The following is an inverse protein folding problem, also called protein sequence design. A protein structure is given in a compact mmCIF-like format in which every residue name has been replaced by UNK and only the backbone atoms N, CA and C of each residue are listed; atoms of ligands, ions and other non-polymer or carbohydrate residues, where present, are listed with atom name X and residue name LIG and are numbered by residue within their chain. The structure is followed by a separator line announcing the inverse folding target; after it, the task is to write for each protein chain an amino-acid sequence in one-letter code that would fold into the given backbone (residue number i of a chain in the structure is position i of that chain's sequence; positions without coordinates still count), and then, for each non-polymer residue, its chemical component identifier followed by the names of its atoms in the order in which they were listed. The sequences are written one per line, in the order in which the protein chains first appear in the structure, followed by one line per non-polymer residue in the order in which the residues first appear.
data_IF_316903814332
#
_entry.id   IF_316903814332
#
_cell.length_a   1.000
_cell.length_b   1.000
_cell.length_c   1.000
_cell.angle_alpha   90.00
_cell.angle_beta   90.00
_cell.angle_gamma   90.00
#
_symmetry.space_group_name_H-M   'P 1'
#
loop_
_entity.id
_entity.type
_entity.pdbx_description
1 polymer ?
#
# COMPACT_ATOMS: atom_id res chain seq x y z
N UNK A 1 37.45 44.83 19.60
CA UNK A 1 36.60 43.69 19.61
C UNK A 1 36.19 43.54 17.93
N UNK A 2 36.20 41.64 17.64
CA UNK A 2 35.93 41.59 16.40
C UNK A 2 34.40 41.32 16.32
N UNK A 3 34.24 41.74 15.11
CA UNK A 3 32.37 41.35 14.83
C UNK A 3 32.20 39.84 15.02
N UNK A 4 31.56 39.38 15.83
CA UNK A 4 30.93 37.71 15.08
C UNK A 4 30.06 37.90 14.29
N UNK A 5 30.10 37.43 13.12
CA UNK A 5 29.23 37.22 12.00
C UNK A 5 28.49 35.73 12.48
N UNK A 6 26.95 35.76 12.95
CA UNK A 6 26.12 34.95 13.05
C UNK A 6 26.00 34.31 11.99
N UNK A 7 26.21 33.21 11.33
CA UNK A 7 25.70 32.36 10.43
C UNK A 7 24.41 32.24 10.40
N UNK A 8 23.09 32.53 9.88
CA UNK A 8 21.56 32.37 9.70
C UNK A 8 21.70 30.90 9.69
N UNK A 9 20.96 29.88 10.02
CA UNK A 9 20.65 28.81 9.52
C UNK A 9 19.94 28.45 8.45
N UNK A 10 20.51 27.21 7.98
CA UNK A 10 20.35 26.85 6.67
C UNK A 10 18.68 26.70 6.24
N UNK A 11 18.45 27.46 4.96
CA UNK A 11 17.38 27.55 4.62
C UNK A 11 16.52 26.46 4.53
N UNK A 12 15.45 25.66 4.76
CA UNK A 12 15.14 23.93 3.73
C UNK A 12 15.04 24.50 2.44
N UNK A 13 15.54 23.14 1.72
CA UNK A 13 15.81 23.31 0.56
C UNK A 13 14.25 23.07 -0.01
N UNK A 14 14.30 24.57 -1.31
CA UNK A 14 12.97 24.62 -1.66
C UNK A 14 12.89 23.75 -2.29
N UNK A 15 11.42 22.92 -2.74
CA UNK A 15 10.92 21.45 -3.44
C UNK A 15 11.22 21.79 -4.72
N UNK A 16 12.33 20.74 -5.32
CA UNK A 16 12.36 20.91 -6.49
C UNK A 16 11.00 21.33 -7.27
N UNK A 17 11.33 22.46 -8.12
CA UNK A 17 9.69 22.72 -9.20
C UNK A 17 9.74 21.82 -10.85
N UNK A 18 10.95 20.40 -10.44
CA UNK A 18 10.41 19.59 -11.29
C UNK A 18 8.99 18.69 -11.70
N UNK A 19 8.63 18.38 -12.58
CA UNK A 19 7.65 17.42 -12.17
C UNK A 19 7.72 15.88 -12.02
N UNK A 20 7.33 15.13 -11.33
CA UNK A 20 7.57 14.08 -10.72
C UNK A 20 7.42 12.88 -11.97
N UNK A 21 8.53 11.97 -12.01
CA UNK A 21 8.11 11.00 -13.12
C UNK A 21 7.72 10.06 -12.80
N UNK A 22 6.70 9.41 -12.95
CA UNK A 22 6.53 8.02 -12.59
C UNK A 22 6.57 6.86 -13.68
N UNK A 23 6.45 5.45 -13.32
CA UNK A 23 6.73 4.40 -13.89
C UNK A 23 5.45 3.54 -13.43
N UNK A 24 4.41 2.87 -14.73
CA UNK A 24 3.58 1.92 -14.46
C UNK A 24 3.90 0.66 -14.10
N UNK A 25 3.36 -0.16 -12.81
CA UNK A 25 4.34 -1.04 -12.34
C UNK A 25 2.84 -2.25 -13.03
N UNK A 26 3.43 -3.24 -12.92
CA UNK A 26 2.53 -4.75 -12.98
C UNK A 26 2.62 -4.95 -11.85
N UNK A 27 1.52 -4.87 -11.02
CA UNK A 27 1.10 -5.50 -9.86
C UNK A 27 0.15 -6.95 -10.03
N UNK A 28 -0.39 -7.56 -8.97
CA UNK A 28 -1.24 -8.72 -8.90
C UNK A 28 -2.31 -8.39 -9.73
N UNK A 29 -2.79 -7.07 -9.67
CA UNK A 29 -4.10 -6.63 -10.05
C UNK A 29 -3.99 -7.00 -11.75
N UNK A 30 -2.72 -6.80 -12.12
CA UNK A 30 -2.36 -7.20 -13.70
C UNK A 30 -2.75 -8.69 -14.38
N UNK A 31 -2.16 -9.29 -13.44
CA UNK A 31 -1.66 -10.81 -14.25
C UNK A 31 -1.67 -11.91 -13.03
N UNK A 32 -2.67 -12.59 -13.10
CA UNK A 32 -2.16 -13.98 -12.52
C UNK A 32 -1.34 -14.69 -11.93
N UNK A 33 -0.45 -15.56 -10.21
CA UNK A 33 0.53 -16.13 -10.38
C UNK A 33 0.06 -17.09 -11.36
N UNK A 34 1.79 -17.50 -11.49
CA UNK A 34 2.25 -18.95 -12.77
C UNK A 34 1.39 -20.05 -12.13
N UNK A 35 0.89 -20.28 -10.54
CA UNK A 35 0.03 -21.22 -9.98
C UNK A 35 -1.43 -20.78 -10.62
N UNK A 36 -1.96 -19.98 -10.73
CA UNK A 36 -2.97 -19.92 -11.31
C UNK A 36 -3.66 -19.54 -12.63
N UNK A 37 -3.14 -19.76 -13.93
CA UNK A 37 -3.28 -19.59 -15.07
C UNK A 37 -3.93 -20.86 -15.50
N UNK A 38 -5.59 -20.44 -15.76
CA UNK A 38 -6.27 -21.32 -15.79
C UNK A 38 -6.35 -22.99 -16.61
N UNK A 39 -5.20 -22.62 -17.57
CA UNK A 39 -5.04 -24.04 -18.28
C UNK A 39 -4.29 -25.23 -17.08
N UNK A 40 -3.88 -24.47 -16.11
CA UNK A 40 -3.93 -25.63 -15.15
C UNK A 40 -4.38 -26.55 -14.29
N UNK A 41 -5.72 -25.63 -14.19
CA UNK A 41 -7.02 -26.57 -13.31
C UNK A 41 -7.87 -27.29 -14.46
N UNK A 42 -8.68 -28.35 -13.54
CA UNK A 42 -9.24 -28.95 -14.02
C UNK A 42 -10.41 -28.38 -14.97
N UNK A 43 -11.02 -29.26 -15.92
CA UNK A 43 -11.58 -29.02 -17.24
C UNK A 43 -12.99 -28.32 -16.68
N UNK A 44 -13.61 -28.64 -15.45
CA UNK A 44 -15.00 -28.50 -15.19
C UNK A 44 -14.81 -26.96 -14.42
N UNK A 45 -13.38 -26.63 -13.57
CA UNK A 45 -13.65 -25.45 -13.52
C UNK A 45 -13.18 -24.31 -13.93
N UNK A 46 -12.87 -24.52 -15.40
CA UNK A 46 -12.32 -23.63 -16.38
C UNK A 46 -13.66 -23.73 -17.38
N UNK A 47 -14.70 -24.70 -17.32
CA UNK A 47 -15.77 -24.39 -18.38
C UNK A 47 -16.59 -23.53 -17.32
N UNK A 48 -16.91 -23.70 -16.31
CA UNK A 48 -17.65 -22.96 -15.01
C UNK A 48 -17.55 -21.24 -15.15
N UNK A 49 -15.85 -21.34 -15.18
CA UNK A 49 -15.31 -19.78 -15.26
C UNK A 49 -15.44 -19.24 -16.02
N UNK A 50 -15.21 -19.83 -17.76
CA UNK A 50 -15.54 -19.29 -18.71
C UNK A 50 -17.24 -18.73 -18.94
N UNK A 51 -18.10 -19.25 -18.27
CA UNK A 51 -19.58 -18.99 -18.27
C UNK A 51 -19.70 -17.57 -17.42
N UNK A 52 -19.23 -17.81 -16.28
CA UNK A 52 -18.90 -16.83 -15.21
C UNK A 52 -18.30 -15.09 -15.68
N UNK A 53 -17.36 -15.56 -16.13
CA UNK A 53 -17.01 -14.54 -17.13
C UNK A 53 -17.55 -13.96 -18.32
N UNK A 54 -18.14 -14.62 -18.76
CA UNK A 54 -18.86 -14.48 -19.46
C UNK A 54 -20.05 -13.28 -19.46
N UNK A 55 -21.16 -14.14 -18.46
CA UNK A 55 -21.72 -13.33 -17.58
C UNK A 55 -21.57 -12.06 -17.26
N UNK A 56 -20.46 -12.07 -16.38
CA UNK A 56 -20.24 -10.56 -16.08
C UNK A 56 -19.84 -9.84 -17.19
N UNK A 57 -19.37 -10.02 -18.40
CA UNK A 57 -19.05 -9.17 -19.43
C UNK A 57 -20.48 -8.71 -20.05
N UNK A 58 -21.32 -9.59 -20.21
CA UNK A 58 -22.91 -8.96 -20.89
C UNK A 58 -22.96 -8.12 -20.00
N UNK A 59 -23.20 -8.70 -18.33
CA UNK A 59 -23.55 -7.11 -17.51
C UNK A 59 -22.91 -6.44 -17.06
N UNK A 60 -21.74 -5.99 -17.69
CA UNK A 60 -20.67 -4.84 -18.08
C UNK A 60 -21.08 -4.39 -19.20
N UNK A 61 -21.07 -5.05 -20.67
CA UNK A 61 -21.67 -4.37 -21.35
C UNK A 61 -23.23 -3.25 -21.59
N UNK A 62 -23.95 -4.04 -20.78
CA UNK A 62 -25.32 -3.85 -20.38
C UNK A 62 -24.82 -2.63 -19.67
N UNK A 63 -24.57 -2.83 -18.42
CA UNK A 63 -24.37 -1.80 -17.54
C UNK A 63 -23.76 -0.30 -17.42
N UNK A 64 -22.52 -0.55 -18.70
CA UNK A 64 -21.86 0.75 -19.06
C UNK A 64 -22.61 1.57 -19.96
N UNK A 65 -23.94 0.89 -20.59
CA UNK A 65 -24.40 1.31 -21.70
C UNK A 65 -25.51 1.92 -20.72
N UNK A 66 -25.91 1.46 -20.08
CA UNK A 66 -27.33 2.14 -18.87
C UNK A 66 -26.80 2.98 -18.28
N UNK A 67 -25.28 3.08 -17.55
CA UNK A 67 -24.45 4.32 -17.06
C UNK A 67 -24.92 5.49 -18.15
N UNK A 68 -24.29 5.45 -19.04
CA UNK A 68 -23.70 6.35 -20.22
C UNK A 68 -24.91 6.75 -20.55
N UNK A 69 -26.10 6.27 -21.03
CA UNK A 69 -27.56 6.84 -21.23
C UNK A 69 -28.05 7.55 -19.96
N UNK A 70 -28.04 7.07 -18.28
CA UNK A 70 -28.61 7.35 -16.91
C UNK A 70 -27.24 8.89 -17.20
N UNK A 71 -26.40 9.67 -18.41
CA UNK A 71 -25.73 11.13 -18.15
C UNK A 71 -24.41 10.62 -17.11
N UNK A 72 -23.99 9.19 -16.47
CA UNK A 72 -23.05 9.18 -15.68
C UNK A 72 -21.70 9.59 -16.15
N UNK A 73 -21.33 10.37 -15.77
CA UNK A 73 -19.34 10.68 -15.68
C UNK A 73 -18.34 9.76 -15.04
N UNK A 74 -17.33 9.29 -15.90
CA UNK A 74 -15.85 8.77 -14.90
C UNK A 74 -15.70 9.67 -13.67
N UNK A 75 -15.90 8.79 -12.46
CA UNK A 75 -15.15 9.13 -10.92
C UNK A 75 -13.77 8.44 -10.90
N UNK A 76 -13.21 9.24 -10.15
CA UNK A 76 -11.88 8.46 -9.52
C UNK A 76 -12.04 7.84 -8.25
N UNK A 77 -11.75 6.55 -7.79
CA UNK A 77 -11.80 5.91 -6.24
C UNK A 77 -10.61 6.18 -6.15
N UNK A 78 -9.90 6.84 -5.34
CA UNK A 78 -8.52 6.82 -5.21
C UNK A 78 -8.15 5.83 -4.00
N UNK A 79 -6.97 5.50 -3.92
CA UNK A 79 -6.52 4.15 -2.84
C UNK A 79 -5.23 5.11 -1.98
N UNK A 80 -5.15 4.17 -0.91
CA UNK A 80 -3.97 4.99 -0.12
C UNK A 80 -2.75 4.96 -0.80
N UNK A 81 -2.03 5.61 -0.55
CA UNK A 81 -0.71 5.71 -1.14
C UNK A 81 0.45 4.98 0.21
N UNK A 82 1.77 4.48 -0.73
CA UNK A 82 2.43 4.57 0.40
C UNK A 82 3.57 4.74 -0.53
N UNK A 83 4.67 4.57 0.35
CA UNK A 83 6.54 5.17 0.00
C UNK A 83 7.66 5.01 0.70
N UNK A 84 8.61 5.47 0.09
CA UNK A 84 9.64 5.65 1.26
C UNK A 84 10.07 6.85 0.67
N UNK A 85 11.40 8.00 0.95
CA UNK A 85 11.93 9.24 1.03
C UNK A 85 12.08 9.51 -0.76
N UNK A 86 12.13 7.60 -1.34
CA UNK A 86 12.87 8.10 -2.80
C UNK A 86 12.01 7.52 -3.81
N UNK A 87 10.74 7.07 -3.49
CA UNK A 87 9.38 6.46 -3.94
C UNK A 87 8.21 6.33 -3.79
N UNK A 88 7.20 7.03 -4.58
CA UNK A 88 5.36 7.33 -3.92
C UNK A 88 4.59 5.79 -4.84
N UNK A 89 3.87 5.32 -4.22
CA UNK A 89 2.85 4.25 -4.76
C UNK A 89 1.52 5.13 -5.16
N UNK A 90 1.14 5.30 -6.32
CA UNK A 90 -0.23 5.84 -6.37
C UNK A 90 -1.10 5.10 -7.00
N UNK A 91 -2.19 4.63 -6.85
CA UNK A 91 -2.95 3.84 -6.88
C UNK A 91 -4.40 4.45 -6.53
N UNK A 92 -5.37 4.63 -8.13
CA UNK A 92 -6.57 4.90 -7.89
C UNK A 92 -6.88 3.50 -8.61
N UNK A 93 -8.82 3.71 -8.79
CA UNK A 93 -9.70 3.39 -9.75
C UNK A 93 -10.73 4.08 -10.64
N UNK A 94 -11.19 4.49 -12.10
CA UNK A 94 -11.76 4.93 -12.87
C UNK A 94 -13.23 4.01 -12.59
N UNK A 95 -14.55 5.00 -12.01
CA UNK A 95 -15.78 4.44 -12.54
C UNK A 95 -16.91 4.97 -12.81
N UNK A 96 -17.92 4.61 -13.56
CA UNK A 96 -18.85 5.77 -13.58
C UNK A 96 -19.42 6.05 -12.23
N UNK A 97 -19.88 7.17 -12.29
CA UNK A 97 -21.11 7.71 -12.03
C UNK A 97 -22.07 8.99 -11.83
N UNK A 98 -22.91 9.02 -10.81
CA UNK A 98 -24.45 9.61 -11.18
C UNK A 98 -23.80 11.23 -11.05
N UNK A 99 -24.44 12.43 -11.74
CA UNK A 99 -24.46 13.45 -11.61
C UNK A 99 -24.83 13.67 -10.07
N UNK A 100 -24.44 15.26 -9.96
CA UNK A 100 -24.55 15.80 -8.48
C UNK A 100 -24.13 15.02 -7.26
N UNK A 101 -23.76 13.62 -7.40
CA UNK A 101 -22.95 12.95 -6.68
C UNK A 101 -21.76 13.69 -6.14
N UNK A 102 -21.05 14.42 -5.48
CA UNK A 102 -19.83 14.49 -5.20
C UNK A 102 -19.23 13.35 -3.90
N UNK A 103 -18.26 13.01 -3.97
CA UNK A 103 -17.38 12.43 -2.83
C UNK A 103 -18.27 12.76 -1.73
N UNK A 104 -19.05 12.17 -1.45
CA UNK A 104 -19.83 12.30 0.16
C UNK A 104 -18.99 11.03 0.68
N UNK A 105 -17.98 10.94 1.57
CA UNK A 105 -17.27 10.00 2.67
C UNK A 105 -18.98 9.64 3.41
N UNK A 106 -19.97 9.82 2.94
CA UNK A 106 -21.05 9.40 3.59
C UNK A 106 -20.66 7.55 3.11
N UNK A 107 -20.39 6.89 4.46
CA UNK A 107 -20.02 5.66 3.79
C UNK A 107 -21.36 4.63 3.46
N UNK A 108 -20.54 4.34 2.29
CA UNK A 108 -21.87 3.68 0.56
C UNK A 108 -21.76 2.35 1.41
N UNK A 109 -23.49 2.00 1.47
CA UNK A 109 -23.87 0.76 1.47
C UNK A 109 -23.48 -0.42 1.10
N UNK A 110 -22.85 -1.66 1.49
CA UNK A 110 -21.93 -2.59 1.57
C UNK A 110 -22.02 -3.00 -0.27
N UNK A 111 -23.15 -3.05 -1.04
CA UNK A 111 -23.41 -3.69 -2.26
C UNK A 111 -23.32 -2.86 -3.41
N UNK A 112 -22.80 -1.59 -2.87
CA UNK A 112 -22.74 -0.73 -4.36
C UNK A 112 -21.65 -0.89 -5.19
N UNK A 113 -20.15 -1.22 -4.35
CA UNK A 113 -19.41 -1.41 -5.18
C UNK A 113 -19.18 -3.11 -6.30
N UNK A 114 -19.89 -3.73 -5.62
CA UNK A 114 -20.64 -4.96 -6.57
C UNK A 114 -20.91 -4.57 -7.79
N UNK A 115 -21.60 -3.64 -7.82
CA UNK A 115 -22.48 -2.82 -8.97
C UNK A 115 -21.33 -1.35 -10.00
N UNK A 116 -20.31 -1.66 -9.27
CA UNK A 116 -19.82 -0.40 -9.44
C UNK A 116 -19.30 -0.15 -11.41
N UNK A 117 -19.82 0.41 -11.77
CA UNK A 117 -19.57 0.06 -13.46
C UNK A 117 -18.07 0.16 -13.60
N UNK A 118 -17.09 -0.32 -14.03
CA UNK A 118 -15.97 0.80 -14.16
C UNK A 118 -16.00 1.80 -15.53
N UNK A 119 -14.91 2.61 -15.70
CA UNK A 119 -14.83 3.79 -16.21
C UNK A 119 -13.85 3.63 -17.04
N UNK A 120 -12.93 2.20 -18.02
CA UNK A 120 -11.77 1.89 -18.32
C UNK A 120 -11.44 3.04 -19.41
N UNK A 121 -9.64 3.17 -19.48
CA UNK A 121 -9.24 4.41 -20.26
C UNK A 121 -9.45 5.59 -20.11
N UNK A 122 -9.83 5.89 -18.58
CA UNK A 122 -10.19 7.41 -19.00
C UNK A 122 -8.78 8.15 -18.61
N UNK A 123 -8.72 9.07 -18.88
CA UNK A 123 -7.46 10.08 -18.34
C UNK A 123 -7.36 10.75 -16.93
N UNK A 124 -6.51 10.90 -16.24
CA UNK A 124 -6.03 11.33 -14.68
C UNK A 124 -5.16 12.33 -15.19
N UNK A 125 -5.41 12.94 -14.23
CA UNK A 125 -4.05 14.13 -13.63
C UNK A 125 -4.26 13.69 -12.58
N UNK A 126 -2.85 13.56 -11.95
CA UNK A 126 -2.19 12.91 -10.80
C UNK A 126 -1.30 14.30 -10.66
N UNK A 127 -1.84 14.35 -9.07
CA UNK A 127 -0.75 15.63 -7.70
C UNK A 127 -0.06 14.86 -7.11
N UNK A 128 1.20 15.40 -6.68
CA UNK A 128 1.48 14.79 -5.11
C UNK A 128 2.18 16.32 -4.41
N UNK A 129 1.24 16.60 -3.41
CA UNK A 129 1.72 18.21 -2.45
C UNK A 129 1.33 19.04 -3.59
N UNK A 130 0.47 19.03 -4.71
CA UNK A 130 0.42 19.55 -5.67
C UNK A 130 1.47 19.71 -7.16
N UNK A 131 2.19 18.92 -7.01
CA UNK A 131 3.07 18.51 -8.13
C UNK A 131 3.02 16.95 -9.29
N UNK A 132 2.47 18.12 -10.00
CA UNK A 132 2.58 17.08 -11.16
C UNK A 132 3.07 15.63 -11.66
N UNK A 133 2.68 14.72 -11.28
CA UNK A 133 3.12 13.45 -11.51
C UNK A 133 3.02 12.93 -13.36
N UNK A 134 3.69 12.90 -13.96
CA UNK A 134 3.93 12.45 -15.58
C UNK A 134 4.42 11.32 -15.68
N UNK A 135 3.82 10.25 -17.03
CA UNK A 135 4.35 9.07 -17.23
C UNK A 135 4.73 9.19 -18.29
N UNK A 136 6.23 8.39 -18.78
CA UNK A 136 6.46 8.42 -20.15
C UNK A 136 5.68 8.05 -21.29
N UNK A 137 6.71 8.17 -22.16
CA UNK A 137 5.28 8.18 -24.04
C UNK A 137 5.06 7.79 -24.27
N UNK A 138 3.54 7.46 -23.64
CA UNK A 138 2.21 6.49 -24.25
C UNK A 138 1.21 6.23 -23.39
N UNK A 139 0.93 7.41 -22.92
CA UNK A 139 -0.21 7.46 -21.78
C UNK A 139 -1.41 6.86 -22.86
N UNK A 140 -1.59 5.83 -24.39
CA UNK A 140 -2.22 4.72 -24.36
C UNK A 140 -1.55 3.50 -23.87
N UNK A 141 -3.10 2.90 -22.52
CA UNK A 141 -2.88 1.25 -22.86
C UNK A 141 -2.44 0.54 -24.28
N UNK A 142 -1.25 -0.25 -24.58
CA UNK A 142 -0.52 -1.43 -24.69
C UNK A 142 -0.72 -2.14 -24.19
N UNK A 143 -0.38 -3.23 -24.86
CA UNK A 143 -0.58 -4.66 -24.30
C UNK A 143 0.85 -5.02 -23.36
N UNK A 144 1.29 -4.91 -22.64
CA UNK A 144 2.69 -4.71 -22.10
C UNK A 144 2.62 -6.35 -21.36
N UNK A 145 3.20 -7.04 -22.27
CA UNK A 145 3.68 -8.16 -22.21
C UNK A 145 5.44 -8.85 -21.85
N UNK A 146 5.61 -7.46 -21.66
CA UNK A 146 7.48 -6.89 -21.03
C UNK A 146 7.45 -6.45 -19.82
N UNK A 147 8.46 -6.97 -18.90
CA UNK A 147 9.05 -6.58 -17.90
C UNK A 147 8.38 -7.42 -16.51
N UNK A 148 9.41 -7.71 -15.73
CA UNK A 148 8.92 -8.45 -14.66
C UNK A 148 10.26 -8.39 -13.77
N UNK A 149 10.00 -7.88 -12.11
CA UNK A 149 10.85 -7.50 -11.23
C UNK A 149 11.35 -6.19 -10.91
N UNK A 150 11.93 -5.98 -9.77
CA UNK A 150 12.26 -4.66 -8.96
C UNK A 150 13.84 -4.36 -9.09
N UNK A 151 14.37 -5.18 -9.79
CA UNK A 151 15.56 -5.57 -10.21
C UNK A 151 16.63 -4.93 -11.39
N UNK A 152 15.25 -4.21 -12.11
CA UNK A 152 15.03 -3.38 -13.56
C UNK A 152 15.01 -2.03 -13.23
N UNK A 153 15.15 -1.60 -12.15
CA UNK A 153 15.61 -0.06 -11.72
C UNK A 153 16.23 0.58 -11.76
N UNK A 154 17.55 -0.18 -12.35
CA UNK A 154 18.67 0.72 -12.50
C UNK A 154 18.59 1.51 -14.04
N UNK A 155 17.15 1.14 -14.86
CA UNK A 155 17.33 1.05 -16.86
C UNK A 155 15.77 2.02 -16.42
N UNK A 156 16.98 3.54 -16.17
CA UNK A 156 15.90 5.18 -16.05
C UNK A 156 16.22 5.94 -17.17
N UNK A 157 17.33 5.10 -18.42
CA UNK A 157 17.74 6.04 -19.32
C UNK A 157 17.24 6.33 -20.64
N UNK A 158 15.74 6.07 -20.61
CA UNK A 158 15.04 6.48 -21.66
C UNK A 158 14.30 7.31 -21.65
N UNK A 159 14.85 8.90 -21.16
CA UNK A 159 14.22 10.12 -20.95
C UNK A 159 13.86 11.16 -21.88
N UNK A 160 14.65 10.17 -23.12
CA UNK A 160 14.24 11.32 -24.62
C UNK A 160 12.31 11.03 -24.82
N UNK A 161 11.41 11.02 -24.17
CA UNK A 161 9.76 11.13 -24.08
C UNK A 161 9.43 11.88 -23.22
N UNK A 162 10.15 12.65 -22.98
CA UNK A 162 9.17 13.81 -22.33
C UNK A 162 9.85 15.42 -22.84
N UNK A 163 10.15 15.44 -24.23
CA UNK A 163 10.05 16.35 -25.72
C UNK A 163 8.97 17.67 -24.86
N UNK A 164 9.74 19.27 -25.06
CA UNK A 164 8.77 19.82 -24.48
C UNK A 164 8.04 19.90 -23.34
N UNK A 165 8.57 19.78 -22.57
CA UNK A 165 8.49 20.15 -20.88
C UNK A 165 8.77 21.52 -20.36
N UNK A 166 9.96 22.12 -21.46
CA UNK A 166 10.46 23.40 -20.74
C UNK A 166 9.58 24.61 -21.64
N UNK A 167 8.24 23.99 -22.47
CA UNK A 167 7.19 24.54 -23.40
C UNK A 167 5.86 25.46 -22.19
N UNK A 168 6.21 24.58 -20.68
CA UNK A 168 5.32 25.26 -20.16
C UNK A 168 5.30 26.28 -18.91
N UNK A 169 4.90 26.93 -18.88
CA UNK A 169 4.81 28.25 -18.10
C UNK A 169 5.32 28.41 -16.49
N UNK A 170 4.66 26.86 -16.29
CA UNK A 170 4.79 26.63 -14.35
C UNK A 170 3.83 25.25 -14.42
N UNK A 171 4.37 24.96 -13.16
CA UNK A 171 3.55 23.67 -12.74
C UNK A 171 1.83 23.50 -12.87
N UNK A 172 1.49 24.49 -13.04
CA UNK A 172 -0.01 23.85 -13.00
C UNK A 172 -0.42 24.15 -14.34
N UNK A 173 0.57 24.72 -14.67
CA UNK A 173 -0.31 25.07 -17.01
C UNK A 173 0.24 23.30 -17.21
N UNK A 174 1.31 22.79 -16.80
CA UNK A 174 1.82 21.21 -16.97
C UNK A 174 0.53 20.20 -16.35
N UNK A 175 -0.11 20.43 -15.21
CA UNK A 175 -0.56 19.54 -14.34
C UNK A 175 -2.17 19.65 -15.21
N UNK A 176 -2.98 20.27 -16.07
CA UNK A 176 -3.91 20.38 -16.72
C UNK A 176 -3.76 19.81 -17.87
N UNK A 177 -2.41 19.70 -18.65
CA UNK A 177 -1.87 19.75 -19.94
C UNK A 177 -2.21 17.98 -20.17
N UNK A 178 -2.62 17.69 -21.77
CA UNK A 178 -2.29 16.57 -22.13
C UNK A 178 -1.07 15.87 -21.72
N UNK A 179 0.04 16.27 -21.80
CA UNK A 179 0.94 15.36 -20.97
C UNK A 179 1.38 14.67 -20.06
N UNK A 180 0.54 15.18 -19.03
CA UNK A 180 0.21 14.94 -18.11
C UNK A 180 -1.18 14.32 -17.53
N UNK A 181 -1.87 13.76 -18.55
CA UNK A 181 -2.94 12.81 -19.16
C UNK A 181 -2.47 11.34 -18.50
N UNK A 182 -3.10 10.82 -17.41
CA UNK A 182 -2.17 9.46 -17.62
C UNK A 182 -3.88 8.13 -17.07
N UNK A 183 -3.82 7.66 -18.43
CA UNK A 183 -5.05 6.67 -19.00
C UNK A 183 -5.10 5.62 -17.99
N UNK A 184 -5.78 5.20 -17.43
CA UNK A 184 -6.65 3.74 -17.20
C UNK A 184 -6.51 2.54 -17.62
N UNK A 185 -6.41 1.38 -17.05
CA UNK A 185 -6.49 0.35 -17.88
C UNK A 185 -8.06 0.27 -18.21
N UNK A 186 -8.05 -1.07 -18.93
CA UNK A 186 -9.54 -1.72 -19.55
C UNK A 186 -10.54 -2.23 -17.74
N UNK A 187 -10.17 -2.36 -16.55
CA UNK A 187 -10.74 -2.37 -16.03
C UNK A 187 -10.79 -1.17 -15.00
N UNK A 188 -10.19 0.10 -15.66
CA UNK A 188 -10.20 1.56 -15.36
C UNK A 188 -9.08 1.67 -13.87
N UNK A 189 -8.40 0.55 -13.29
CA UNK A 189 -7.18 0.29 -12.60
C UNK A 189 -5.95 1.16 -12.68
N UNK A 190 -5.33 2.13 -12.42
CA UNK A 190 -4.37 2.68 -12.32
C UNK A 190 -3.20 2.95 -11.03
N UNK A 191 -2.25 2.14 -11.38
CA UNK A 191 -1.04 1.60 -10.52
C UNK A 191 0.54 2.27 -10.96
N UNK A 192 0.74 3.45 -9.98
CA UNK A 192 2.50 3.56 -10.64
C UNK A 192 2.88 3.98 -9.32
N UNK A 193 4.35 3.84 -9.81
CA UNK A 193 5.95 4.32 -8.89
C UNK A 193 6.06 5.22 -9.19
N UNK A 194 5.85 6.60 -8.59
CA UNK A 194 5.90 8.01 -8.99
C UNK A 194 7.81 8.34 -8.07
N UNK A 195 8.86 8.58 -8.74
CA UNK A 195 10.22 8.47 -8.10
C UNK A 195 10.28 10.06 -7.68
N UNK A 196 11.00 10.53 -6.11
CA UNK A 196 10.95 11.41 -5.92
C UNK A 196 11.50 11.55 -4.23
N UNK A 197 12.17 12.44 -4.32
CA UNK A 197 12.63 12.90 -3.15
C UNK A 197 12.26 13.81 -1.80
N UNK A 198 11.06 12.72 -1.08
CA UNK A 198 10.18 13.36 -0.41
C UNK A 198 10.60 12.93 1.13
N UNK A 199 9.84 13.73 1.81
CA UNK A 199 10.29 14.19 3.97
C UNK A 199 8.93 12.62 4.38
N UNK A 200 9.34 11.90 5.13
CA UNK A 200 8.99 11.26 6.00
C UNK A 200 7.44 11.60 6.54
N UNK A 201 6.67 10.84 6.56
CA UNK A 201 5.39 11.79 6.79
C UNK A 201 3.96 11.29 6.34
N UNK A 202 2.98 12.43 6.19
CA UNK A 202 1.94 12.04 5.33
C UNK A 202 1.75 13.57 4.50
N UNK A 203 1.76 12.55 3.04
CA UNK A 203 1.85 13.61 2.21
C UNK A 203 0.04 13.53 1.20
N UNK A 204 -0.58 14.36 0.54
CA UNK A 204 -1.29 14.99 -0.31
C UNK A 204 -1.48 14.09 -1.69
N UNK A 205 -1.96 13.09 -2.50
CA UNK A 205 -2.53 13.23 -3.56
C UNK A 205 -3.71 13.34 -4.19
N UNK A 206 -3.54 14.10 -5.30
CA UNK A 206 -5.16 14.78 -5.94
C UNK A 206 -4.87 14.34 -7.33
N UNK A 207 -6.49 13.35 -7.58
CA UNK A 207 -6.43 12.98 -8.72
C UNK A 207 -7.76 14.02 -9.15
N UNK A 208 -7.80 13.90 -10.60
CA UNK A 208 -8.66 15.28 -11.73
C UNK A 208 -8.95 14.32 -12.60
N UNK A 209 -10.72 14.37 -13.09
CA UNK A 209 -10.87 14.12 -14.26
C UNK A 209 -11.73 14.94 -15.01
N UNK A 210 -12.24 14.65 -15.87
CA UNK A 210 -12.97 15.87 -16.90
C UNK A 210 -14.26 15.83 -15.94
N UNK A 211 -15.46 16.91 -15.95
CA UNK A 211 -16.44 16.79 -15.75
C UNK A 211 -16.41 16.85 -13.83
N UNK A 212 -15.04 16.28 -13.03
CA UNK A 212 -15.44 16.31 -11.75
C UNK A 212 -14.53 16.83 -10.79
N UNK A 213 -14.92 17.42 -9.56
CA UNK A 213 -14.11 18.21 -8.80
C UNK A 213 -13.12 17.13 -8.55
N UNK A 214 -11.59 17.53 -8.44
CA UNK A 214 -10.65 16.88 -8.14
C UNK A 214 -10.94 16.15 -6.53
N UNK A 215 -10.07 14.89 -6.67
CA UNK A 215 -10.78 14.32 -5.30
C UNK A 215 -9.19 13.58 -4.29
N UNK A 216 -8.86 13.61 -3.45
CA UNK A 216 -7.69 13.63 -2.55
C UNK A 216 -7.88 12.22 -1.72
N UNK A 217 -6.63 11.84 -1.74
CA UNK A 217 -6.24 10.84 -0.64
C UNK A 217 -4.72 10.71 0.21
N UNK A 218 -4.54 10.12 1.21
CA UNK A 218 -3.65 10.18 2.15
C UNK A 218 -2.24 9.38 1.21
N UNK A 219 -1.17 9.93 1.11
CA UNK A 219 -0.05 9.41 1.14
C UNK A 219 0.84 8.94 2.13
N UNK A 220 1.73 7.92 2.67
CA UNK A 220 2.24 7.59 3.73
C UNK A 220 3.77 7.25 3.31
N UNK A 221 4.76 8.31 3.23
CA UNK A 221 6.22 8.29 3.13
C UNK A 221 7.08 7.64 4.72
N UNK A 222 7.25 6.48 4.53
CA UNK A 222 8.53 6.08 5.40
C UNK A 222 9.58 6.78 5.28
N UNK A 223 10.36 6.26 6.46
CA UNK A 223 11.93 6.65 6.18
C UNK A 223 13.15 5.96 5.51
N UNK A 224 13.50 5.98 4.66
CA UNK A 224 14.36 4.97 4.12
C UNK A 224 14.85 4.30 4.82
N UNK A 225 15.18 3.09 4.52
CA UNK A 225 16.40 2.35 5.58
C UNK A 225 15.05 1.81 7.13
N UNK A 226 14.32 2.24 7.10
CA UNK A 226 13.47 1.86 8.02
C UNK A 226 13.44 0.22 8.41
N UNK A 227 13.95 -0.72 9.75
CA UNK A 227 14.86 -1.63 8.88
C UNK A 227 13.63 -2.79 10.01
N UNK A 228 12.64 -2.26 10.47
CA UNK A 228 11.38 -2.77 11.00
C UNK A 228 9.91 -2.39 10.11
N UNK A 229 9.47 -3.37 9.83
CA UNK A 229 7.64 -2.61 9.66
C UNK A 229 6.97 -3.58 9.71
N UNK A 230 5.15 -2.97 9.99
CA UNK A 230 4.50 -3.93 11.25
C UNK A 230 3.49 -4.00 10.11
N UNK A 231 2.72 -5.27 10.08
CA UNK A 231 1.62 -5.75 8.97
C UNK A 231 0.84 -6.29 10.09
N UNK A 232 -0.60 -5.86 10.18
CA UNK A 232 -1.41 -6.01 10.91
C UNK A 232 -2.73 -6.23 9.91
N UNK A 233 -3.14 -7.27 10.37
CA UNK A 233 -4.95 -7.84 9.98
C UNK A 233 -5.56 -6.62 10.57
N UNK A 234 -6.66 -6.74 10.10
CA UNK A 234 -7.82 -5.74 10.42
C UNK A 234 -8.95 -6.63 11.45
N UNK A 235 -9.63 -6.84 10.72
CA UNK A 235 -10.98 -7.96 10.69
C UNK A 235 -10.48 -9.04 11.83
N UNK A 236 -10.73 -9.10 12.91
CA UNK A 236 -11.15 -9.41 14.50
C UNK A 236 -9.73 -9.36 14.82
N UNK A 237 -8.65 -8.44 14.35
CA UNK A 237 -7.00 -8.69 15.03
C UNK A 237 -7.45 -7.34 16.06
N UNK A 238 -7.84 -5.97 14.97
CA UNK A 238 -7.74 -4.76 15.59
C UNK A 238 -9.41 -4.09 15.77
N UNK A 239 -9.92 -4.94 15.65
CA UNK A 239 -11.26 -4.62 15.76
C UNK A 239 -12.27 -5.88 15.64
N UNK A 240 -13.32 -6.16 16.04
CA UNK A 240 -14.30 -7.02 16.66
C UNK A 240 -15.55 -7.43 15.97
N UNK A 241 -15.21 -8.03 15.56
CA UNK A 241 -16.74 -8.43 14.68
C UNK A 241 -18.02 -8.98 14.95
N UNK A 242 -18.65 -8.04 15.45
CA UNK A 242 -19.88 -8.34 16.09
C UNK A 242 -20.55 -9.76 15.40
N UNK A 243 -20.36 -10.49 14.88
CA UNK A 243 -21.72 -11.22 13.82
C UNK A 243 -21.55 -13.03 13.95
N UNK A 244 -21.73 -13.34 14.66
CA UNK A 244 -21.41 -14.84 14.51
C UNK A 244 -22.14 -15.87 13.36
N UNK A 245 -22.45 -15.07 12.53
CA UNK A 245 -23.48 -16.16 11.39
C UNK A 245 -22.98 -15.52 10.03
N UNK A 246 -22.31 -16.23 8.94
CA UNK A 246 -21.70 -15.66 7.88
C UNK A 246 -22.53 -14.67 6.59
N UNK A 247 -23.90 -15.81 6.24
CA UNK A 247 -25.05 -14.85 5.88
C UNK A 247 -25.50 -13.57 6.39
N UNK A 248 -25.54 -13.35 7.71
CA UNK A 248 -25.42 -12.17 8.61
C UNK A 248 -24.57 -11.38 8.66
N UNK A 249 -23.51 -11.52 8.75
CA UNK A 249 -22.18 -10.81 8.56
C UNK A 249 -22.27 -9.88 7.14
N UNK A 250 -22.82 -10.44 6.19
CA UNK A 250 -22.65 -9.90 4.95
C UNK A 250 -23.98 -9.38 4.72
N UNK A 251 -25.46 -9.96 5.34
CA UNK A 251 -26.80 -8.96 5.34
C UNK A 251 -26.54 -7.60 6.60
N UNK A 252 -26.04 -8.03 7.59
CA UNK A 252 -25.38 -6.64 8.44
C UNK A 252 -24.20 -5.47 7.63
N UNK A 253 -23.30 -6.58 6.99
CA UNK A 253 -22.09 -5.51 6.33
C UNK A 253 -23.06 -4.49 4.99
N UNK A 254 -23.91 -4.79 4.93
CA UNK A 254 -24.84 -4.22 3.73
C UNK A 254 -25.71 -3.20 4.32
N UNK A 255 -25.78 -2.90 5.60
CA UNK A 255 -26.71 -2.87 6.40
C UNK A 255 -26.46 -1.88 7.53
N UNK A 256 -25.51 -2.17 7.94
CA UNK A 256 -25.15 -1.63 9.33
C UNK A 256 -24.13 -0.38 9.42
N UNK A 257 -24.42 0.21 10.54
CA UNK A 257 -24.52 1.35 10.74
C UNK A 257 -22.06 1.42 11.87
N UNK A 258 -21.09 1.70 10.88
CA UNK A 258 -20.29 1.86 10.77
C UNK A 258 -19.63 2.47 12.61
N UNK A 259 -20.32 2.74 13.00
CA UNK A 259 -20.07 3.78 14.60
C UNK A 259 -20.34 2.77 15.57
N UNK A 260 -20.63 1.11 15.20
CA UNK A 260 -20.41 0.23 16.49
C UNK A 260 -19.66 -0.29 16.75
N UNK A 261 -18.50 -0.45 15.70
CA UNK A 261 -17.64 -1.56 15.98
C UNK A 261 -16.85 -1.12 17.34
N UNK A 262 -16.65 -2.12 18.12
CA UNK A 262 -15.77 -1.94 19.19
C UNK A 262 -14.34 -2.18 18.62
N UNK A 263 -13.03 -1.97 18.97
CA UNK A 263 -11.91 -2.21 18.74
C UNK A 263 -11.51 -3.15 19.90
N UNK A 264 -10.69 -3.90 19.53
CA UNK A 264 -10.22 -4.96 20.63
C UNK A 264 -9.32 -4.16 22.04
N UNK A 265 -9.97 -4.74 23.14
CA UNK A 265 -8.97 -4.05 24.27
C UNK A 265 -7.55 -4.51 24.29
N UNK A 266 -6.79 -2.95 24.77
CA UNK A 266 -5.80 -2.89 25.14
C UNK A 266 -4.74 -3.11 23.65
N UNK A 267 -5.50 -3.48 22.20
CA UNK A 267 -4.74 -3.64 21.07
C UNK A 267 -3.91 -2.00 20.68
N UNK A 268 -4.48 -0.84 20.95
CA UNK A 268 -3.78 0.46 20.15
C UNK A 268 -2.96 0.44 21.10
N UNK A 269 -2.97 0.22 22.36
CA UNK A 269 -1.89 0.33 23.22
C UNK A 269 -0.56 -0.69 23.11
N UNK A 270 -0.90 -1.75 22.58
CA UNK A 270 -0.05 -2.42 22.15
C UNK A 270 0.64 -1.97 21.07
N UNK A 271 0.22 -1.61 19.93
CA UNK A 271 0.75 -1.13 18.83
C UNK A 271 1.15 0.26 19.06
N UNK A 272 1.12 0.94 19.88
CA UNK A 272 1.69 2.33 20.13
C UNK A 272 3.01 2.06 20.68
N UNK A 273 2.97 0.76 21.97
CA UNK A 273 4.09 0.76 22.02
C UNK A 273 4.89 -0.42 21.39
N UNK A 274 4.69 -0.37 19.95
CA UNK A 274 5.48 -1.61 19.46
C UNK A 274 5.88 0.35 18.42
N UNK A 275 5.50 0.93 18.10
CA UNK A 275 5.68 2.21 17.66
C UNK A 275 6.93 3.30 18.04
N UNK A 276 6.54 3.10 19.12
CA UNK A 276 7.30 3.23 20.39
C UNK A 276 8.90 3.23 20.56
N UNK A 277 8.94 1.84 19.93
CA UNK A 277 10.23 0.84 20.28
C UNK A 277 10.59 1.44 18.59
N UNK A 278 9.81 1.09 18.24
CA UNK A 278 10.63 1.25 16.41
C UNK A 278 10.19 2.91 15.55
N UNK A 279 10.58 3.95 16.19
CA UNK A 279 10.36 4.69 16.19
C UNK A 279 10.40 5.11 14.27
N UNK A 280 9.55 5.33 13.40
CA UNK A 280 9.53 5.59 11.91
C UNK A 280 9.15 3.67 11.51
N UNK A 281 8.91 3.33 12.35
CA UNK A 281 8.03 2.00 11.41
C UNK A 281 6.86 2.16 10.69
N UNK A 282 6.86 1.77 9.46
CA UNK A 282 5.06 1.82 9.23
C UNK A 282 4.38 0.42 9.51
N UNK A 283 3.27 1.17 9.57
CA UNK A 283 1.86 -0.19 9.72
C UNK A 283 1.41 -0.18 8.70
N UNK A 284 1.42 -1.39 8.13
CA UNK A 284 0.64 -1.69 7.12
C UNK A 284 -0.51 -2.38 7.66
N UNK A 285 -1.78 -2.14 7.11
CA UNK A 285 -3.07 -2.49 7.67
C UNK A 285 -3.67 -3.75 6.55
N UNK A 286 -3.67 -4.96 6.58
CA UNK A 286 -4.39 -5.49 5.54
C UNK A 286 -5.86 -5.96 5.84
N UNK A 287 -6.81 -6.14 5.38
CA UNK A 287 -8.16 -6.78 5.20
C UNK A 287 -8.57 -7.28 4.09
N UNK A 288 -9.49 -8.50 4.02
CA UNK A 288 -9.93 -9.30 3.38
C UNK A 288 -11.66 -8.27 3.24
N UNK A 289 -11.87 -7.78 3.62
CA UNK A 289 -13.13 -6.55 3.23
C UNK A 289 -12.79 -5.65 1.99
N UNK A 290 -13.81 -5.63 1.19
CA UNK A 290 -13.80 -4.47 -0.07
C UNK A 290 -13.76 -3.10 0.30
N UNK A 291 -13.04 -2.66 -0.95
CA UNK A 291 -12.41 -1.39 -0.03
C UNK A 291 -13.40 -0.53 0.36
N UNK A 292 -14.89 -0.42 0.39
CA UNK A 292 -16.14 0.71 0.55
C UNK A 292 -15.81 1.06 1.98
N UNK A 293 -15.24 -0.40 2.62
CA UNK A 293 -15.02 -0.03 4.22
C UNK A 293 -14.14 0.77 4.71
N UNK A 294 -13.08 1.05 3.13
CA UNK A 294 -11.77 1.65 3.94
C UNK A 294 -12.04 3.26 4.87
N UNK A 295 -12.97 4.02 4.54
CA UNK A 295 -13.51 5.27 5.53
C UNK A 295 -13.47 4.84 6.80
N UNK A 296 -14.80 3.93 7.15
CA UNK A 296 -14.94 3.19 8.26
C UNK A 296 -13.85 2.57 9.33
N UNK A 297 -12.66 2.12 8.73
CA UNK A 297 -11.67 1.35 9.09
C UNK A 297 -10.35 2.58 9.36
N UNK A 298 -10.09 3.61 8.65
CA UNK A 298 -9.50 4.36 9.00
C UNK A 298 -10.27 5.31 10.36
N UNK A 299 -11.59 5.27 10.18
CA UNK A 299 -11.84 6.36 11.24
C UNK A 299 -12.01 5.02 12.59
N UNK A 300 -12.24 4.14 12.62
CA UNK A 300 -11.59 2.99 13.85
C UNK A 300 -10.27 2.97 14.48
N UNK A 301 -9.25 3.27 13.15
CA UNK A 301 -7.46 3.49 13.60
C UNK A 301 -7.50 5.08 14.05
N UNK A 302 -8.40 5.78 14.02
CA UNK A 302 -8.33 7.00 14.10
C UNK A 302 -8.63 7.49 14.95
N UNK A 303 -9.99 6.89 15.60
CA UNK A 303 -11.25 7.32 17.00
C UNK A 303 -10.31 6.32 18.04
N UNK A 304 -10.17 5.17 17.73
CA UNK A 304 -9.30 4.67 18.83
C UNK A 304 -7.97 4.54 18.84
N UNK A 305 -7.27 5.24 18.48
CA UNK A 305 -5.68 6.00 18.51
C UNK A 305 -4.72 5.26 18.20
N UNK A 306 -5.26 4.41 17.24
CA UNK A 306 -3.90 3.28 16.33
C UNK A 306 -3.03 3.81 15.55
N UNK A 307 -1.54 3.52 15.69
CA UNK A 307 -0.78 4.17 14.53
C UNK A 307 -1.41 4.18 12.99
N UNK A 308 -1.22 5.24 12.61
CA UNK A 308 -1.71 5.45 11.19
C UNK A 308 -1.16 4.79 10.67
N UNK A 309 -1.48 4.47 9.39
CA UNK A 309 -0.40 3.99 8.15
C UNK A 309 -1.36 3.49 6.93
N UNK A 310 -1.08 2.57 5.91
CA UNK A 310 -1.79 2.18 4.71
C UNK A 310 -2.45 0.98 4.80
N UNK A 311 -3.74 1.39 4.23
CA UNK A 311 -4.43 0.26 4.62
C UNK A 311 -4.86 -0.35 2.95
N UNK A 312 -4.29 -1.58 2.95
CA UNK A 312 -4.23 -2.27 1.84
C UNK A 312 -5.48 -3.52 1.95
N UNK A 313 -6.90 -3.17 1.03
CA UNK A 313 -7.79 -3.67 1.30
C UNK A 313 -8.73 -4.17 -0.19
N UNK A 314 -8.54 -5.49 -0.03
CA UNK A 314 -9.29 -6.43 -1.29
C UNK A 314 -9.93 -5.54 -1.53
N UNK A 315 -10.16 -5.57 -3.68
CA UNK A 315 -10.69 -5.29 -4.42
C UNK A 315 -11.65 -6.72 -4.85
N UNK A 316 -12.93 -6.53 -4.95
CA UNK A 316 -14.05 -7.84 -5.27
C UNK A 316 -14.82 -7.33 -6.92
N UNK A 317 -13.63 -7.14 -7.57
CA UNK A 317 -13.52 -7.23 -8.69
C UNK A 317 -13.62 -8.76 -9.45
N UNK A 318 -14.69 -9.09 -10.15
CA UNK A 318 -14.69 -10.49 -10.33
C UNK A 318 -13.57 -10.70 -11.78
N UNK A 319 -13.03 -10.23 -12.69
CA UNK A 319 -12.20 -10.21 -13.84
C UNK A 319 -11.68 -9.14 -14.20
N UNK A 320 -10.23 -9.64 -14.40
CA UNK A 320 -9.39 -10.97 -14.54
C UNK A 320 -8.05 -10.55 -13.48
N UNK A 321 -8.26 -10.59 -12.47
CA UNK A 321 -7.67 -11.22 -11.52
C UNK A 321 -8.04 -12.66 -11.82
N UNK A 322 -7.60 -14.08 -11.59
CA UNK A 322 -7.34 -15.10 -12.49
C UNK A 322 -8.50 -16.11 -11.27
N UNK A 323 -8.77 -15.93 -10.52
CA UNK A 323 -10.06 -16.44 -9.53
C UNK A 323 -10.76 -15.30 -8.38
N UNK A 324 -11.69 -15.98 -7.89
CA UNK A 324 -11.27 -14.67 -6.96
C UNK A 324 -11.00 -15.48 -5.36
N UNK A 325 -9.89 -14.79 -5.38
CA UNK A 325 -8.59 -15.48 -4.62
C UNK A 325 -9.03 -16.14 -2.80
N UNK A 326 -9.08 -16.72 -3.11
CA UNK A 326 -9.34 -16.95 -1.24
C UNK A 326 -8.49 -15.86 -0.19
N UNK A 327 -9.31 -16.20 1.08
CA UNK A 327 -8.67 -14.71 1.83
C UNK A 327 -6.74 -14.86 1.63
N UNK A 328 -6.70 -15.90 2.04
CA UNK A 328 -5.40 -16.23 1.84
C UNK A 328 -4.32 -15.70 0.90
N UNK A 329 -4.66 -16.09 -0.22
CA UNK A 329 -3.71 -15.45 -1.37
C UNK A 329 -3.63 -13.91 -1.61
N UNK A 330 -5.15 -12.87 -1.52
CA UNK A 330 -5.10 -11.79 -1.35
C UNK A 330 -3.79 -11.17 -0.17
N UNK A 331 -4.10 -11.97 0.71
CA UNK A 331 -3.12 -11.68 1.93
C UNK A 331 -1.05 -11.51 1.52
N UNK A 332 -1.32 -12.94 0.83
CA UNK A 332 0.40 -13.16 0.71
C UNK A 332 0.16 -12.15 -0.77
N UNK A 333 -0.46 -12.14 -1.71
CA UNK A 333 -0.40 -10.91 -2.77
C UNK A 333 -0.05 -9.64 -2.34
N UNK A 334 -0.41 -8.80 -1.42
CA UNK A 334 -0.10 -7.58 -0.56
C UNK A 334 1.59 -7.94 0.02
N UNK A 335 1.69 -9.45 1.01
CA UNK A 335 3.21 -9.30 1.31
C UNK A 335 3.89 -9.52 0.77
N UNK A 336 3.93 -9.95 -0.16
CA UNK A 336 4.54 -10.26 -1.55
C UNK A 336 5.27 -9.00 -2.22
N UNK A 337 4.38 -8.23 -2.40
CA UNK A 337 4.32 -6.43 -2.82
C UNK A 337 5.05 -5.94 -2.18
N UNK A 338 5.05 -5.89 -0.28
CA UNK A 338 5.19 -5.32 0.44
C UNK A 338 7.05 -5.85 0.32
N UNK A 339 7.16 -7.04 0.82
CA UNK A 339 8.47 -7.39 0.64
C UNK A 339 9.36 -7.13 -0.40
N UNK A 340 8.66 -6.91 -1.94
CA UNK A 340 9.63 -5.98 -3.13
C UNK A 340 9.79 -4.54 -3.23
N UNK A 341 8.41 -3.47 -2.63
CA UNK A 341 8.54 -2.18 -2.57
C UNK A 341 9.56 -1.85 -1.24
N UNK A 342 9.97 -2.82 -0.35
CA UNK A 342 10.85 -2.63 0.88
C UNK A 342 11.95 -3.94 0.86
N UNK A 343 12.48 -4.03 0.28
CA UNK A 343 13.48 -5.53 -0.03
C UNK A 343 15.01 -5.20 1.36
N UNK A 344 15.17 -3.81 1.89
CA UNK A 344 15.96 -4.64 3.18
C UNK A 344 14.86 -4.25 4.60
N UNK A 345 13.69 -4.24 4.59
CA UNK A 345 12.99 -4.23 5.72
C UNK A 345 12.49 -5.44 6.54
N UNK A 346 12.87 -5.73 7.57
CA UNK A 346 11.76 -7.07 7.91
C UNK A 346 11.10 -6.68 8.86
N UNK A 347 10.00 -7.79 8.91
CA UNK A 347 8.58 -7.28 9.19
C UNK A 347 8.30 -8.13 10.58
N UNK A 348 7.51 -7.70 11.10
CA UNK A 348 6.49 -8.44 12.70
C UNK A 348 4.73 -8.45 11.94
N UNK A 349 4.58 -9.80 12.23
CA UNK A 349 3.15 -10.04 11.31
C UNK A 349 2.24 -10.29 12.78
N UNK A 350 0.90 -9.59 12.28
CA UNK A 350 -0.06 -9.23 13.64
C UNK A 350 -1.12 -9.93 13.22
N UNK A 351 -1.77 -10.92 13.72
CA UNK A 351 -3.12 -11.23 12.64
C UNK A 351 -4.49 -12.03 14.15
N UNK A 352 -5.31 -13.04 13.65
CA UNK A 352 -5.93 -13.65 14.33
C UNK A 352 -6.29 -14.49 14.13
N UNK A 353 -6.59 -16.00 15.11
CA UNK A 353 -6.43 -17.58 14.60
C UNK A 353 -7.69 -18.31 14.34
N UNK A 354 -8.82 -16.79 14.21
CA UNK A 354 -10.28 -17.21 13.23
C UNK A 354 -10.15 -17.02 11.62
N UNK A 355 -9.10 -16.43 11.02
CA UNK A 355 -9.08 -16.48 9.74
C UNK A 355 -8.00 -17.02 9.58
N UNK A 356 -7.34 -17.51 7.80
CA UNK A 356 -6.11 -18.65 7.73
C UNK A 356 -4.78 -17.99 7.85
N UNK A 357 -5.09 -16.71 8.86
CA UNK A 357 -3.71 -15.79 9.29
C UNK A 357 -2.18 -16.75 10.01
N UNK A 358 -2.53 -17.40 10.43
CA UNK A 358 -1.62 -18.82 10.61
C UNK A 358 -0.56 -19.51 9.84
N UNK A 359 -2.04 -19.77 8.82
CA UNK A 359 -1.30 -20.88 7.67
C UNK A 359 -0.83 -19.72 6.43
N UNK A 360 -0.93 -18.36 6.60
CA UNK A 360 -0.66 -17.20 5.65
C UNK A 360 0.42 -16.97 5.92
N UNK A 361 0.55 -16.64 7.20
CA UNK A 361 2.36 -16.46 7.69
C UNK A 361 3.16 -17.56 7.91
N UNK A 362 2.79 -18.43 8.21
CA UNK A 362 3.80 -20.37 8.11
C UNK A 362 4.25 -20.00 6.06
N UNK A 363 3.22 -19.36 5.68
CA UNK A 363 4.00 -19.11 4.20
C UNK A 363 4.80 -18.38 4.11
N UNK A 364 4.23 -17.71 4.46
CA UNK A 364 5.14 -16.03 4.57
C UNK A 364 6.65 -16.21 5.10
N UNK A 365 6.91 -17.00 5.81
CA UNK A 365 8.42 -17.23 6.95
C UNK A 365 9.12 -18.04 6.18
N UNK A 366 8.59 -19.23 5.15
CA UNK A 366 9.01 -19.98 4.34
C UNK A 366 10.05 -19.31 2.84
N UNK A 367 8.63 -18.97 2.59
CA UNK A 367 9.18 -17.95 1.02
C UNK A 367 10.07 -16.50 1.36
N UNK A 368 10.19 -16.10 2.51
CA UNK A 368 10.97 -15.06 2.94
C UNK A 368 11.50 -15.14 4.20
N UNK A 369 12.55 -16.23 4.22
CA UNK A 369 13.56 -16.37 5.64
C UNK A 369 14.53 -15.55 5.97
N UNK A 370 14.24 -14.76 7.21
CA UNK A 370 14.90 -13.97 7.96
C UNK A 370 14.19 -12.88 7.89
N UNK A 371 13.43 -12.67 7.18
CA UNK A 371 12.14 -11.30 6.93
C UNK A 371 11.37 -11.44 7.91
N UNK A 372 11.29 -12.37 8.54
CA UNK A 372 9.68 -11.99 9.19
C UNK A 372 10.79 -11.96 10.73
N UNK A 373 10.35 -11.23 11.73
CA UNK A 373 11.00 -11.56 13.31
C UNK A 373 10.36 -12.35 14.63
N UNK A 374 8.93 -11.81 14.08
CA UNK A 374 7.91 -12.34 15.22
C UNK A 374 6.83 -12.58 14.41
N UNK A 375 5.68 -13.05 14.68
CA UNK A 375 4.63 -13.64 14.60
C UNK A 375 3.37 -13.22 15.96
N UNK A 376 2.35 -12.54 15.71
CA UNK A 376 1.49 -12.42 16.78
C UNK A 376 0.04 -12.47 16.25
N UNK A 377 -0.10 -13.74 16.91
CA UNK A 377 -1.89 -14.41 16.89
C UNK A 377 -3.01 -14.12 18.22
N UNK A 378 -4.16 -13.03 17.85
CA UNK A 378 -4.76 -12.85 18.61
C UNK A 378 -5.59 -14.57 18.53
N UNK A 379 -5.92 -14.76 19.79
CA UNK A 379 -6.80 -16.05 19.91
C UNK A 379 -8.20 -15.30 20.36
N UNK A 380 -9.04 -15.74 19.22
CA UNK A 380 -10.40 -15.71 19.55
C UNK A 380 -10.92 -16.82 20.85
N UNK A 381 -11.99 -16.21 21.56
CA UNK A 381 -12.80 -17.07 22.56
C UNK A 381 -13.52 -18.29 22.24
N UNK A 382 -13.95 -19.26 23.04
CA UNK A 382 -14.64 -20.85 22.06
C UNK A 382 -15.94 -20.05 22.15
N UNK A 383 -16.49 -19.15 22.13
CA UNK A 383 -17.76 -18.46 21.56
C UNK A 383 -17.69 -17.72 20.25
N UNK A 384 -16.69 -17.33 20.26
CA UNK A 384 -16.17 -16.94 18.83
C UNK A 384 -15.48 -17.99 17.66
N UNK A 385 -15.23 -19.09 18.24
CA UNK A 385 -14.25 -20.03 17.58
C UNK A 385 -14.88 -21.55 16.93
N UNK A 386 -16.51 -21.26 18.01
CA UNK A 386 -17.02 -23.01 17.83
C UNK A 386 -17.62 -22.44 16.62
N UNK A 387 -17.88 -21.36 16.21
CA UNK A 387 -18.50 -20.97 14.64
C UNK A 387 -16.99 -21.19 13.55
N UNK A 388 -16.23 -20.83 13.89
CA UNK A 388 -15.48 -20.40 12.49
C UNK A 388 -14.66 -22.06 12.49
N UNK A 389 -14.38 -22.50 13.57
CA UNK A 389 -13.67 -23.94 13.08
C UNK A 389 -14.32 -24.72 12.45
N UNK A 390 -15.79 -24.59 12.49
CA UNK A 390 -16.93 -25.64 11.40
C UNK A 390 -16.57 -25.50 9.83
N UNK A 391 -15.93 -23.85 9.56
CA UNK A 391 -15.53 -23.55 8.48
C UNK A 391 -14.08 -23.74 7.53
N UNK A 392 -13.23 -23.39 9.13
CA UNK A 392 -11.52 -24.13 8.72
C UNK A 392 -11.16 -24.09 10.10
N UNK A 393 -10.49 -25.22 10.38
CA UNK A 393 -9.28 -26.03 11.30
C UNK A 393 -7.56 -25.38 11.29
N UNK A 394 -7.55 -24.18 11.58
CA UNK A 394 -6.37 -23.88 12.28
C UNK A 394 -5.47 -24.50 13.08
N UNK A 395 -4.50 -24.94 12.63
CA UNK A 395 -3.38 -25.35 13.28
C UNK A 395 -2.14 -24.18 14.16
N UNK A 396 -1.72 -24.46 14.84
CA UNK A 396 0.04 -23.84 15.11
C UNK A 396 0.49 -23.59 13.92
N UNK A 397 1.39 -22.65 13.58
CA UNK A 397 2.11 -22.59 12.22
C UNK A 397 3.03 -23.26 12.80
N UNK A 398 3.77 -23.96 11.96
CA UNK A 398 4.77 -24.76 11.70
C UNK A 398 5.89 -23.97 11.54
N UNK A 399 6.81 -23.07 12.20
CA UNK A 399 7.95 -21.50 11.73
C UNK A 399 8.97 -22.10 12.52
N UNK A 400 9.96 -21.60 11.85
CA UNK A 400 11.57 -20.83 12.59
C UNK A 400 11.27 -20.02 13.25
N UNK A 401 10.30 -18.80 13.15
CA UNK A 401 10.40 -17.28 14.03
C UNK A 401 9.61 -17.51 15.34
N UNK A 402 9.87 -16.56 16.27
CA UNK A 402 9.31 -16.70 17.29
C UNK A 402 7.54 -16.34 17.25
N UNK A 403 6.44 -17.12 17.77
CA UNK A 403 4.92 -17.41 17.68
C UNK A 403 4.56 -16.42 19.05
N UNK A 404 3.59 -15.83 19.00
CA UNK A 404 2.93 -15.36 20.36
C UNK A 404 1.87 -15.36 20.14
N UNK A 405 0.87 -16.16 21.51
CA UNK A 405 -0.68 -16.20 21.44
C UNK A 405 -1.25 -14.90 22.29
N UNK A 406 -2.07 -14.62 22.31
CA UNK A 406 -2.99 -13.89 23.53
C UNK A 406 -4.19 -13.33 23.04
N UNK A 407 -5.48 -13.45 23.81
CA UNK A 407 -6.71 -12.99 23.20
C UNK A 407 -6.75 -11.39 23.30
N UNK A 408 -6.40 -10.77 23.64
CA UNK A 408 -6.21 -9.60 23.70
C UNK A 408 -4.94 -8.94 23.57
N UNK A 409 -5.00 -7.29 23.20
CA UNK A 409 -3.78 -6.25 22.85
C UNK A 409 -2.81 -6.62 24.43
N UNK A 410 -3.38 -6.58 25.15
CA UNK A 410 -2.98 -6.48 27.16
C UNK A 410 -2.23 -8.30 27.29
N UNK A 411 -2.65 -9.37 26.67
CA UNK A 411 -1.94 -10.52 26.42
C UNK A 411 -1.20 -10.98 26.15
N UNK A 412 -1.36 -10.21 24.62
CA UNK A 412 -0.21 -10.23 23.24
C UNK A 412 0.91 -9.00 23.76
N UNK A 413 1.31 -8.15 24.49
CA UNK A 413 1.75 -7.30 25.12
C UNK A 413 2.63 -7.98 25.90
N UNK A 414 2.35 -8.82 26.67
CA UNK A 414 3.23 -8.88 28.14
C UNK A 414 4.06 -10.03 27.46
N UNK A 415 3.50 -11.43 26.43
CA UNK A 415 4.43 -12.42 26.23
C UNK A 415 4.96 -11.76 24.80
N UNK A 416 4.96 -10.68 24.09
CA UNK A 416 5.79 -10.21 22.73
C UNK A 416 6.38 -9.08 22.93
N UNK A 417 6.57 -8.20 24.09
CA UNK A 417 7.46 -7.26 24.41
C UNK A 417 8.66 -7.41 24.73
N UNK A 418 8.77 -8.22 25.63
CA UNK A 418 10.31 -8.95 25.68
C UNK A 418 11.38 -8.96 24.63
N UNK A 419 10.45 -10.02 23.71
CA UNK A 419 11.41 -9.68 22.16
C UNK A 419 11.52 -8.65 22.02
N UNK A 420 10.37 -7.75 21.50
CA UNK A 420 10.73 -6.30 20.63
C UNK A 420 11.54 -5.41 21.50
N UNK A 421 11.53 -5.47 22.94
CA UNK A 421 12.53 -4.82 23.22
C UNK A 421 14.12 -4.77 23.72
N UNK A 422 14.01 -6.26 23.51
CA UNK A 422 15.29 -6.49 22.73
C UNK A 422 15.88 -6.67 21.32
N UNK A 423 15.15 -6.67 20.29
CA UNK A 423 15.26 -6.13 18.87
C UNK A 423 15.20 -4.98 18.64
N UNK A 424 14.61 -3.88 19.95
CA UNK A 424 14.86 -2.68 19.50
C UNK A 424 16.14 -2.13 19.84
N UNK A 425 17.07 -2.89 21.05
CA UNK A 425 17.89 -2.29 21.41
C UNK A 425 19.25 -2.93 20.30
N UNK A 426 18.92 -4.29 19.65
CA UNK A 426 19.64 -4.48 18.71
C UNK A 426 19.67 -3.86 17.57
N UNK A 427 18.48 -3.21 16.74
CA UNK A 427 18.28 -2.36 15.80
C UNK A 427 18.95 -0.78 16.04
N UNK A 428 19.04 -0.27 17.23
CA UNK A 428 20.16 0.89 17.66
C UNK A 428 21.13 0.61 18.27
N UNK A 429 22.02 -0.12 18.38
CA UNK A 429 23.57 -0.97 18.13
C UNK A 429 23.47 -0.55 16.76
N UNK A 430 22.98 -1.71 16.07
CA UNK A 430 23.29 -1.65 14.68
C UNK A 430 23.28 -0.47 14.01
N UNK A 431 22.33 0.44 14.45
CA UNK A 431 22.28 1.51 13.55
C UNK A 431 23.21 2.64 14.09
N UNK A 432 23.49 2.73 15.46
CA UNK A 432 24.56 3.69 16.00
C UNK A 432 26.44 2.83 14.99
N UNK A 433 26.26 1.75 15.49
CA UNK A 433 27.49 0.79 14.64
C UNK A 433 27.58 1.93 13.07
N UNK A 434 26.45 1.67 12.26
CA UNK A 434 26.46 2.36 10.96
C UNK A 434 27.20 3.91 10.50
N UNK A 435 26.41 4.33 11.73
CA UNK A 435 26.64 6.23 11.91
C UNK A 435 27.69 5.86 12.12
N UNK A 436 28.93 5.35 13.30
CA UNK A 436 30.12 5.54 13.12
C UNK A 436 31.40 4.81 11.90
N UNK A 437 30.70 3.85 11.69
CA UNK A 437 31.65 3.24 10.51
C UNK A 437 31.89 4.66 9.18
N UNK A 438 30.68 5.32 8.73
CA UNK A 438 29.99 5.95 8.05
C UNK A 438 30.94 7.61 8.47
N UNK A 439 31.02 8.10 9.47
CA UNK A 439 31.60 9.20 9.59
C UNK A 439 33.17 8.73 9.68
N UNK A 440 33.56 7.60 10.20
CA UNK A 440 34.98 7.10 10.05
C UNK A 440 35.14 7.19 8.35
N UNK A 441 34.67 7.28 7.64
CA UNK A 441 35.16 6.90 6.03
C UNK A 441 34.71 8.31 5.70
N UNK A 442 33.85 9.41 5.89
CA UNK A 442 34.03 10.45 5.74
C UNK A 442 35.14 11.09 6.63
N UNK A 443 35.95 10.91 7.46
CA UNK A 443 37.25 11.53 8.03
C UNK A 443 38.45 11.13 7.25
N UNK A 444 38.48 9.95 7.20
CA UNK A 444 39.43 9.48 6.25
C UNK A 444 39.62 9.54 4.68
N UNK A 445 38.37 10.21 3.98
CA UNK A 445 38.36 10.75 2.39
C UNK A 445 38.66 12.38 3.10
N UNK A 446 38.65 12.62 4.06
CA UNK A 446 38.60 14.43 3.97
C UNK A 446 40.53 14.43 4.55
N UNK A 447 41.02 13.12 5.13
CA UNK A 447 42.91 13.30 5.21
C UNK A 447 43.41 12.74 3.93
N UNK A 448 42.72 12.32 2.99
CA UNK A 448 43.08 11.82 1.73
C UNK A 448 43.28 12.68 0.71
N UNK A 449 42.29 13.92 0.62
CA UNK A 449 42.18 14.73 0.13
C UNK A 449 42.69 15.93 0.54
N UNK A 450 43.37 16.10 2.23
CA UNK A 450 43.72 17.28 2.51
C UNK A 450 45.52 16.71 2.22
N UNK A 451 45.83 15.51 2.16
CA UNK A 451 47.44 14.90 1.87
C UNK A 451 48.06 14.58 0.45
N UNK A 452 46.51 15.94 -0.89
CA UNK A 452 46.82 15.63 -2.31
C UNK A 452 47.23 16.62 -2.45
N UNK A 453 48.16 17.54 -1.95
CA UNK A 453 49.05 19.15 -2.10
C UNK A 453 50.13 18.68 -3.19
N UNK A 454 50.10 18.87 -4.25
CA UNK A 454 51.23 18.36 -5.78
C UNK A 454 52.19 18.97 -4.75
N UNK A 455 53.26 18.47 -4.14
CA UNK A 455 54.64 19.29 -3.83
C UNK A 455 55.59 19.26 -5.57
N UNK A 456 55.64 20.57 -5.59
CA UNK A 456 56.15 21.13 -6.70
C UNK A 456 57.38 21.63 -6.09
N UNK A 457 58.63 20.75 -5.32
CA UNK A 457 59.85 20.90 -5.69
C UNK A 457 60.79 20.33 -6.54
N UNK A 458 61.22 21.26 -7.42
CA UNK A 458 62.63 21.25 -8.18
C UNK A 458 63.10 22.57 -8.63
N UNK A 459 63.82 23.51 -8.11
CA UNK A 459 64.77 23.82 -8.14
C UNK A 459 66.02 23.47 -9.21
N UNK A 460 66.03 23.69 -10.00
CA UNK A 460 67.99 23.84 -11.17
C UNK A 460 67.25 24.41 -12.01
#
# INVERSE_FOLDING_TARGET
MPKVTRKLPNKPSKPNKQPILAQRTRTTIDRPSVREQTDRKPPLIQLTRRAITGIFGCWYAASTRAARKAGWHPRVEPYVGYGTEKFSRVICRTVYGAPGHGIRRTVSRGIRNIFMVPAPKVPVHISIDGIPVLAGKGGKVGDLSQFESFESFESFENLDSFENLDSFENLDALAVSEVSEINTDAQGYMDLLAKRDMTPGVHTITYAVKNRAPVTSPLFISPDGSPVGIISDVDDTIMVSQVPNVAQAAMKFLFTNPYKRSSVPGMSVFYNKIADLFPGAPFFYLSTSPWNVEGTIREVIRAHGFPQGPILLRDIDPRPKTFIPSGVQHKLEFVQQLMSDFPKMRFILLGDDGQQDPTTYARITRLYPGRILAIGIRQLTSDEKHLQQILTPTSAPDVDVPVFYGQSGVSLMSTMLPLLEKLAKDERAAAFQRELQAGLAHMAERVDAADGVPGSTDVS
#
